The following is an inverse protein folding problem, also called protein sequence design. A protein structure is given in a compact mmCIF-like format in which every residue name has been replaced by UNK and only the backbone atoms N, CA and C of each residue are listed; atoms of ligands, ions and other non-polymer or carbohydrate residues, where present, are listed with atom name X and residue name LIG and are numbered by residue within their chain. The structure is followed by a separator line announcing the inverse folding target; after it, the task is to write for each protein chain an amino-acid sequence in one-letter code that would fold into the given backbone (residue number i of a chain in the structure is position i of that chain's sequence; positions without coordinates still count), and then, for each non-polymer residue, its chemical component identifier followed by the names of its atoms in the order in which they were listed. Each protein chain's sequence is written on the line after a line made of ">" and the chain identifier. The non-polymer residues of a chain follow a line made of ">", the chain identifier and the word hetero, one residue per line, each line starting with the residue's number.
data_IF_600160588807
#
_entry.id   IF_600160588807
#
_cell.length_a   1.000
_cell.length_b   1.000
_cell.length_c   1.000
_cell.angle_alpha   90.00
_cell.angle_beta   90.00
_cell.angle_gamma   90.00
#
_symmetry.space_group_name_H-M   'P 1'
#
loop_
_entity.id
_entity.type
_entity.pdbx_description
1 polymer ?
#
# COMPACT_ATOMS: atom_id res chain seq x y z
N UNK A 1 1.06 -27.18 11.38
CA UNK A 1 0.24 -25.75 10.94
C UNK A 1 0.62 -25.77 9.24
N UNK A 2 -0.07 -25.67 8.17
CA UNK A 2 0.19 -25.70 6.50
C UNK A 2 -0.32 -24.37 5.93
N UNK A 3 0.62 -24.18 5.09
CA UNK A 3 0.03 -22.63 4.41
C UNK A 3 0.82 -22.68 3.19
N UNK A 4 -0.33 -21.88 2.32
CA UNK A 4 0.38 -22.19 0.76
C UNK A 4 0.59 -20.70 0.61
N UNK A 5 1.87 -19.99 0.04
CA UNK A 5 1.48 -18.61 -0.75
C UNK A 5 1.99 -18.14 -1.78
N UNK A 6 1.44 -17.56 -2.49
CA UNK A 6 1.72 -17.54 -4.06
C UNK A 6 2.31 -15.51 -3.77
N UNK A 7 3.33 -15.33 -4.76
CA UNK A 7 3.87 -14.21 -4.62
C UNK A 7 4.46 -13.42 -6.10
N UNK A 8 4.16 -12.51 -6.05
CA UNK A 8 4.26 -11.86 -7.50
C UNK A 8 4.60 -10.20 -7.66
N UNK A 9 5.68 -9.53 -8.07
CA UNK A 9 6.36 -8.36 -8.00
C UNK A 9 6.77 -8.06 -9.48
N UNK A 10 6.46 -7.43 -10.02
CA UNK A 10 6.75 -6.97 -11.54
C UNK A 10 7.04 -5.45 -11.61
N UNK A 11 8.16 -5.49 -12.04
CA UNK A 11 8.71 -3.96 -12.08
C UNK A 11 8.56 -3.91 -13.68
N UNK A 12 8.00 -2.50 -14.10
CA UNK A 12 8.40 -2.20 -15.74
C UNK A 12 8.81 -0.55 -15.29
N UNK A 13 9.87 -0.65 -16.20
CA UNK A 13 10.45 0.60 -17.15
C UNK A 13 10.53 0.84 -18.31
N UNK A 14 9.03 0.70 -19.27
CA UNK A 14 9.74 0.98 -20.68
C UNK A 14 10.84 1.72 -20.86
N UNK A 15 12.03 1.71 -21.58
CA UNK A 15 12.82 2.56 -22.10
C UNK A 15 12.00 3.73 -23.18
N UNK A 16 13.24 5.06 -23.13
CA UNK A 16 12.36 6.11 -23.67
C UNK A 16 11.03 6.89 -23.17
N UNK A 17 10.61 6.14 -22.23
CA UNK A 17 9.45 6.73 -21.32
C UNK A 17 9.48 7.30 -19.89
N UNK A 18 9.07 8.63 -20.18
CA UNK A 18 8.32 9.01 -18.77
C UNK A 18 8.05 7.80 -17.17
N UNK A 19 7.89 6.90 -17.70
CA UNK A 19 6.85 5.93 -16.56
C UNK A 19 7.98 4.88 -16.20
N UNK A 20 7.70 4.88 -14.81
CA UNK A 20 8.09 3.36 -13.97
C UNK A 20 7.44 3.01 -13.05
N UNK A 21 7.02 1.46 -13.08
CA UNK A 21 6.33 1.50 -11.98
C UNK A 21 6.66 -0.03 -11.58
N UNK A 22 5.68 -0.74 -10.54
CA UNK A 22 5.86 -1.51 -9.80
C UNK A 22 4.13 -2.04 -9.03
N UNK A 23 4.06 -3.35 -9.51
CA UNK A 23 2.85 -4.56 -8.97
C UNK A 23 3.16 -5.09 -8.03
N UNK A 24 2.56 -5.55 -7.61
CA UNK A 24 2.56 -6.61 -6.31
C UNK A 24 1.18 -7.43 -6.01
N UNK A 25 1.17 -8.68 -5.86
CA UNK A 25 0.35 -9.75 -5.74
C UNK A 25 0.56 -10.82 -4.47
N UNK A 26 -0.26 -10.88 -3.74
CA UNK A 26 0.03 -11.75 -2.77
C UNK A 26 -1.29 -12.44 -3.16
N UNK A 27 -1.36 -14.11 -2.78
CA UNK A 27 -2.42 -14.94 -2.45
C UNK A 27 -2.04 -15.79 -1.03
N UNK A 28 -2.18 -16.19 0.37
CA UNK A 28 -2.38 -16.72 1.13
C UNK A 28 -3.29 -17.57 1.48
N UNK A 29 -3.13 -18.81 1.90
CA UNK A 29 -4.39 -19.76 2.44
C UNK A 29 -3.04 -20.21 3.57
N UNK A 30 -3.62 -20.22 4.75
CA UNK A 30 -3.49 -20.81 6.03
C UNK A 30 -4.80 -21.74 6.91
N UNK A 31 -4.58 -22.94 5.78
CA UNK A 31 -5.41 -23.91 5.81
C UNK A 31 -5.72 -24.01 7.55
N UNK A 32 -7.19 -24.03 7.58
CA UNK A 32 -7.73 -23.87 9.12
C UNK A 32 -8.04 -22.90 9.69
N UNK A 33 -7.44 -21.52 9.01
CA UNK A 33 -7.02 -20.54 10.04
C UNK A 33 -7.69 -19.26 8.73
N UNK A 34 -7.12 -18.86 7.80
CA UNK A 34 -7.66 -17.42 6.82
C UNK A 34 -6.88 -17.92 5.64
N UNK A 35 -7.58 -16.74 4.93
CA UNK A 35 -7.27 -16.83 3.70
C UNK A 35 -6.80 -15.14 3.90
N UNK A 36 -5.54 -14.94 3.02
CA UNK A 36 -5.55 -13.25 2.65
C UNK A 36 -4.79 -13.47 1.22
N UNK A 37 -5.39 -11.99 0.68
CA UNK A 37 -5.09 -11.95 -0.56
C UNK A 37 -4.87 -10.27 -0.35
N UNK A 38 -3.93 -9.91 -1.12
CA UNK A 38 -3.03 -8.38 -0.93
C UNK A 38 -2.58 -8.17 -2.66
N UNK A 39 -2.93 -7.32 -2.99
CA UNK A 39 -2.11 -6.60 -4.65
C UNK A 39 -2.71 -4.78 -4.40
N UNK A 40 -1.44 -4.30 -5.28
CA UNK A 40 -0.90 -2.95 -5.32
C UNK A 40 -0.56 -2.59 -6.52
N UNK A 41 -0.32 -1.49 -6.91
CA UNK A 41 0.84 -1.00 -7.92
C UNK A 41 0.77 0.42 -7.81
N UNK A 42 2.05 0.64 -7.99
CA UNK A 42 2.80 2.10 -7.98
C UNK A 42 2.94 2.75 -9.03
N UNK A 43 2.71 3.25 -9.81
CA UNK A 43 2.95 3.85 -10.90
C UNK A 43 3.71 5.24 -10.59
N UNK A 44 4.97 5.71 -11.29
CA UNK A 44 5.19 7.00 -10.99
C UNK A 44 5.95 7.70 -12.71
N UNK A 45 5.48 8.89 -12.61
CA UNK A 45 5.58 9.47 -13.68
C UNK A 45 6.35 10.45 -13.26
N UNK A 46 7.75 10.81 -14.53
CA UNK A 46 9.27 11.45 -14.07
C UNK A 46 8.92 12.56 -14.85
N UNK A 47 8.84 14.29 -14.21
CA UNK A 47 8.73 15.38 -15.55
C UNK A 47 9.73 15.80 -15.54
N UNK A 48 11.03 15.22 -14.91
CA UNK A 48 12.58 15.39 -15.59
C UNK A 48 13.31 14.78 -14.71
N UNK A 49 14.60 14.38 -14.50
CA UNK A 49 15.69 13.76 -13.80
C UNK A 49 15.91 13.79 -12.41
N UNK A 50 15.03 14.39 -11.60
CA UNK A 50 14.56 14.98 -10.25
C UNK A 50 13.25 14.44 -9.53
N UNK A 51 12.15 15.50 -10.50
CA UNK A 51 11.23 15.51 -9.81
C UNK A 51 9.96 14.60 -10.75
N UNK A 52 9.62 13.79 -10.03
CA UNK A 52 8.43 12.93 -10.26
C UNK A 52 7.21 12.85 -9.17
N UNK A 53 5.72 12.63 -9.63
CA UNK A 53 4.78 12.06 -8.81
C UNK A 53 4.25 10.58 -9.17
N UNK A 54 4.58 10.02 -7.80
CA UNK A 54 4.30 8.41 -7.21
C UNK A 54 2.37 8.76 -7.04
N UNK A 55 2.16 7.63 -7.75
CA UNK A 55 0.61 7.35 -6.91
C UNK A 55 0.58 5.74 -6.61
N UNK A 56 0.15 5.51 -5.42
CA UNK A 56 0.13 3.77 -4.35
C UNK A 56 -1.30 3.60 -4.49
N UNK A 57 -1.85 2.29 -5.47
CA UNK A 57 -3.37 2.07 -4.59
C UNK A 57 -2.41 0.52 -3.81
N UNK A 58 -3.32 0.32 -3.02
CA UNK A 58 -3.25 -1.21 -2.22
C UNK A 58 -4.62 -1.47 -1.92
N UNK A 59 -5.07 -3.00 -2.16
CA UNK A 59 -6.12 -3.50 -1.72
C UNK A 59 -5.70 -5.14 -0.76
N UNK A 60 -6.21 -5.23 0.23
CA UNK A 60 -5.93 -6.05 1.18
C UNK A 60 -7.48 -6.80 2.10
N UNK A 61 -7.78 -7.75 1.90
CA UNK A 61 -8.86 -8.82 1.76
C UNK A 61 -8.06 -10.14 3.04
N UNK A 62 -8.76 -9.77 3.94
CA UNK A 62 -8.73 -11.27 5.00
C UNK A 62 -9.64 -11.65 5.13
N UNK A 63 -10.24 -13.13 5.03
CA UNK A 63 -11.00 -14.19 5.26
C UNK A 63 -10.89 -15.18 6.15
N UNK A 64 -11.04 -14.77 7.36
CA UNK A 64 -10.99 -16.05 8.46
C UNK A 64 -11.78 -17.07 8.25
N UNK A 65 -11.59 -18.32 8.90
CA UNK A 65 -12.48 -19.44 8.94
C UNK A 65 -13.75 -19.34 9.43
N UNK A 66 -13.33 -18.73 10.49
CA UNK A 66 -14.54 -18.06 11.40
C UNK A 66 -14.38 -16.56 11.36
N UNK A 67 -15.80 -15.59 11.33
CA UNK A 67 -15.99 -14.58 11.70
C UNK A 67 -15.69 -13.88 10.24
N UNK A 68 -16.05 -12.54 10.24
CA UNK A 68 -16.49 -11.56 8.75
C UNK A 68 -15.34 -11.26 7.86
N UNK A 69 -15.64 -11.40 6.74
CA UNK A 69 -14.34 -10.71 5.76
C UNK A 69 -13.90 -9.53 5.99
N UNK A 70 -12.62 -9.03 6.21
CA UNK A 70 -11.81 -8.03 6.49
C UNK A 70 -11.21 -7.55 5.34
N UNK A 71 -11.36 -6.39 4.94
CA UNK A 71 -10.89 -5.09 3.90
C UNK A 71 -10.48 -3.85 3.89
N UNK A 72 -8.98 -4.03 3.43
CA UNK A 72 -8.76 -1.96 3.68
C UNK A 72 -8.49 -1.98 2.43
N UNK A 73 -8.58 -0.41 1.72
CA UNK A 73 -8.19 0.14 0.86
C UNK A 73 -7.21 1.16 0.74
N UNK A 74 -6.28 1.57 -0.12
CA UNK A 74 -5.52 2.54 0.19
C UNK A 74 -5.68 2.79 -0.79
N UNK A 75 -5.78 4.42 -1.18
CA UNK A 75 -4.73 5.26 -2.04
C UNK A 75 -4.12 6.60 -1.75
N UNK A 76 -2.61 6.63 -2.46
CA UNK A 76 -1.70 7.25 -1.52
C UNK A 76 -1.25 8.00 -3.41
N UNK A 77 -0.92 9.85 -2.75
CA UNK A 77 -0.47 10.38 -4.40
C UNK A 77 0.56 11.28 -3.43
N UNK A 78 1.87 11.10 -4.21
CA UNK A 78 3.04 11.52 -3.22
C UNK A 78 4.06 11.51 -4.69
N UNK A 79 4.35 13.53 -4.45
CA UNK A 79 5.24 14.30 -5.62
C UNK A 79 6.53 13.80 -5.10
N UNK A 80 7.54 13.58 -5.46
CA UNK A 80 8.79 13.34 -4.66
C UNK A 80 10.03 13.43 -5.68
N UNK A 81 11.11 14.05 -4.85
CA UNK A 81 12.20 14.57 -5.61
C UNK A 81 13.36 13.36 -5.64
N UNK A 82 14.11 12.66 -6.14
CA UNK A 82 15.00 11.32 -6.28
C UNK A 82 15.79 11.81 -6.85
N UNK A 83 17.32 11.05 -6.90
CA UNK A 83 18.27 10.76 -7.20
C UNK A 83 18.66 10.61 -8.76
N UNK A 84 17.62 10.66 -9.62
CA UNK A 84 17.43 10.27 -11.00
C UNK A 84 15.84 9.22 -10.96
N UNK A 85 15.84 8.96 -12.40
CA UNK A 85 14.66 8.28 -13.10
C UNK A 85 14.58 6.81 -12.96
N UNK A 86 14.97 6.39 -12.42
CA UNK A 86 14.97 4.79 -11.52
C UNK A 86 14.02 4.45 -11.28
N UNK A 87 13.44 3.79 -10.92
CA UNK A 87 11.87 3.66 -9.67
C UNK A 87 12.45 3.06 -8.70
N UNK A 88 13.65 2.91 -9.00
CA UNK A 88 14.73 2.19 -7.57
C UNK A 88 15.80 3.13 -7.15
N UNK A 89 15.52 4.69 -7.29
CA UNK A 89 16.26 5.91 -8.15
C UNK A 89 16.26 6.11 -6.22
N UNK A 90 17.19 6.63 -5.29
CA UNK A 90 17.25 7.13 -4.25
C UNK A 90 18.59 7.63 -3.57
N UNK A 91 18.85 9.08 -2.92
CA UNK A 91 17.66 9.13 -1.96
C UNK A 91 16.19 10.03 -2.47
N UNK A 92 15.01 9.72 -1.89
CA UNK A 92 14.00 10.15 -2.08
C UNK A 92 13.29 10.89 -1.47
N UNK A 93 13.09 12.43 -1.25
CA UNK A 93 12.05 13.02 -0.56
C UNK A 93 10.87 13.27 -1.13
N UNK A 94 9.42 12.93 -0.30
CA UNK A 94 8.18 12.87 -0.50
C UNK A 94 7.58 13.62 0.20
N UNK A 95 6.31 14.62 -0.51
CA UNK A 95 5.73 14.93 0.36
C UNK A 95 4.04 14.06 0.06
N UNK A 96 3.21 13.73 1.08
CA UNK A 96 2.58 12.51 0.58
C UNK A 96 1.28 12.96 1.17
N UNK A 97 -0.34 12.66 0.11
CA UNK A 97 -1.65 12.41 1.19
C UNK A 97 -2.02 11.25 0.90
N UNK A 98 -2.60 10.65 1.43
CA UNK A 98 -3.03 8.99 1.80
C UNK A 98 -4.41 8.98 2.47
N UNK A 99 -5.59 8.87 1.44
CA UNK A 99 -7.06 8.27 1.92
C UNK A 99 -6.99 6.55 2.05
N UNK A 100 -7.38 6.04 3.14
CA UNK A 100 -7.44 4.77 3.45
C UNK A 100 -9.41 4.72 3.60
N UNK A 101 -9.72 3.48 3.41
CA UNK A 101 -11.21 3.10 3.51
C UNK A 101 -11.07 1.56 4.17
N UNK A 102 -11.59 0.78 5.32
CA UNK A 102 -11.80 -0.46 6.13
C UNK A 102 -13.12 -0.75 5.76
N UNK A 103 -13.78 -1.68 6.34
CA UNK A 103 -15.23 -2.39 6.78
C UNK A 103 -14.92 -2.55 7.94
N UNK A 104 -16.44 -2.42 8.51
CA UNK A 104 -16.59 -2.90 10.14
C UNK A 104 -16.08 -3.99 10.89
N UNK A 105 -15.74 -5.10 9.83
CA UNK A 105 -15.44 -6.19 10.79
C UNK A 105 -13.78 -5.67 10.48
N UNK A 106 -12.88 -5.01 9.99
CA UNK A 106 -11.80 -5.19 10.12
C UNK A 106 -11.40 -4.00 11.27
N UNK A 107 -12.54 -3.04 11.46
CA UNK A 107 -12.37 -2.22 12.36
C UNK A 107 -12.53 -3.09 14.08
N UNK A 108 -13.75 -3.62 13.93
CA UNK A 108 -13.79 -4.75 15.31
C UNK A 108 -12.72 -5.85 15.75
N UNK A 109 -11.93 -5.58 14.60
CA UNK A 109 -11.01 -6.97 14.49
C UNK A 109 -9.55 -6.40 14.60
N UNK A 110 -9.52 -4.88 14.91
CA UNK A 110 -8.48 -4.14 14.92
C UNK A 110 -8.22 -3.86 16.90
N UNK A 111 -6.95 -3.77 16.99
CA UNK A 111 -6.66 -3.80 18.25
C UNK A 111 -6.70 -2.38 18.78
N UNK A 112 -7.44 -2.57 19.97
CA UNK A 112 -7.26 -0.82 21.08
C UNK A 112 -6.68 0.08 20.62
N UNK A 113 -7.24 0.84 20.45
CA UNK A 113 -5.77 2.01 19.56
C UNK A 113 -5.14 1.98 18.87
N UNK A 114 -5.17 0.99 17.32
CA UNK A 114 -5.27 0.72 16.58
C UNK A 114 -5.74 2.07 15.36
N UNK A 115 -4.85 2.19 14.38
CA UNK A 115 -5.43 3.40 13.69
C UNK A 115 -6.89 2.89 12.48
N UNK A 116 -6.94 1.40 12.66
CA UNK A 116 -7.93 1.52 12.05
C UNK A 116 -9.54 0.91 13.15
N UNK A 117 -8.78 1.07 14.38
CA UNK A 117 -10.02 0.65 15.50
C UNK A 117 -10.61 1.72 16.10
N UNK A 118 -12.32 1.30 16.57
CA UNK A 118 -13.15 2.30 16.51
C UNK A 118 -12.39 3.54 18.21
N UNK A 119 -11.52 2.61 18.71
CA UNK A 119 -10.78 3.62 19.70
C UNK A 119 -9.31 4.11 19.14
N UNK A 120 -9.30 4.31 18.09
CA UNK A 120 -7.84 4.68 16.81
C UNK A 120 -8.66 6.46 17.16
N UNK A 121 -7.56 6.76 16.23
CA UNK A 121 -7.41 8.29 15.93
C UNK A 121 -8.36 8.74 14.59
N UNK A 122 -9.35 7.76 13.92
CA UNK A 122 -10.41 8.26 13.26
C UNK A 122 -11.67 7.93 13.52
N UNK A 123 -11.41 7.40 15.28
CA UNK A 123 -12.83 7.03 15.77
C UNK A 123 -13.47 5.87 15.27
N UNK A 124 -14.96 6.02 15.49
CA UNK A 124 -15.83 4.99 14.81
C UNK A 124 -16.33 5.07 13.62
N UNK A 125 -15.41 5.91 12.74
CA UNK A 125 -14.95 6.44 11.17
C UNK A 125 -14.40 5.05 10.62
N UNK A 126 -14.82 4.37 9.32
CA UNK A 126 -14.34 3.59 8.81
C UNK A 126 -13.25 3.75 7.37
N UNK A 127 -13.35 5.15 7.41
CA UNK A 127 -12.14 5.69 6.43
C UNK A 127 -10.77 7.13 7.51
N UNK A 128 -9.79 6.94 6.65
CA UNK A 128 -9.26 8.45 7.06
C UNK A 128 -8.25 8.54 6.15
N UNK A 129 -7.50 9.99 6.56
CA UNK A 129 -6.54 10.67 5.44
C UNK A 129 -5.27 11.00 6.42
N UNK A 130 -4.39 10.62 5.84
CA UNK A 130 -3.26 11.12 6.36
C UNK A 130 -2.28 11.71 5.52
N UNK A 131 -1.38 13.00 5.84
CA UNK A 131 -0.66 14.00 4.63
C UNK A 131 0.79 13.58 5.55
N UNK A 132 1.69 13.91 4.77
CA UNK A 132 3.47 14.61 5.42
C UNK A 132 4.47 14.46 4.74
N UNK A 133 5.75 14.36 5.15
CA UNK A 133 6.51 14.62 4.27
C UNK A 133 7.43 12.73 4.96
N UNK A 134 8.30 12.51 4.01
CA UNK A 134 8.85 11.73 4.35
C UNK A 134 10.44 11.55 3.14
N UNK A 135 11.51 10.76 4.12
CA UNK A 135 12.88 10.94 3.19
C UNK A 135 12.70 9.14 3.33
N UNK A 136 13.72 8.77 2.25
CA UNK A 136 14.20 7.38 1.97
C UNK A 136 15.60 7.23 1.29
N UNK A 137 16.60 6.41 1.68
CA UNK A 137 17.52 6.25 1.15
C UNK A 137 18.10 5.14 1.53
N UNK A 138 18.89 4.57 0.43
CA UNK A 138 19.99 3.63 0.67
C UNK A 138 21.50 3.63 -0.09
N UNK A 139 22.55 3.35 0.09
CA UNK A 139 23.61 3.44 -0.45
C UNK A 139 24.37 1.65 -0.73
#
# INVERSE_FOLDING_TARGET
>A
DKAWRVVEQLMVQPEGTNWTGMGTFVYEDQIGKQKWISYGARPQYHFNDKWSLAVDFGHDEVKPDSGDRRTLNKITIAPQISAGRQFFSRPALRAFYTYAKWNDAAQAAAPAGDTLSATGVFGSSTNGSTFGIQAEAWW
#
